data_IF_266599217138
#
_entry.id   IF_266599217138
#
_cell.length_a   1.000
_cell.length_b   1.000
_cell.length_c   1.000
_cell.angle_alpha   90.00
_cell.angle_beta   90.00
_cell.angle_gamma   90.00
#
_symmetry.space_group_name_H-M   'P 1'
#
loop_
_entity.id
_entity.type
_entity.pdbx_description
1 polymer ?
#
# COMPACT_ATOMS: atom_id res chain seq x y z
N UNK A 1 -37.34 -2.49 6.00
CA UNK A 1 -36.47 -1.37 4.35
C UNK A 1 -34.95 -1.52 5.90
N UNK A 2 -35.02 -1.14 7.27
CA UNK A 2 -34.18 -0.88 7.62
C UNK A 2 -33.42 -1.95 7.72
N UNK A 3 -33.62 -3.56 7.86
CA UNK A 3 -33.01 -4.12 8.30
C UNK A 3 -32.14 -4.57 6.90
N UNK A 4 -32.77 -4.59 5.62
CA UNK A 4 -32.09 -5.03 4.26
C UNK A 4 -31.11 -3.75 4.10
N UNK A 5 -31.16 -2.84 4.36
CA UNK A 5 -30.38 -1.77 4.48
C UNK A 5 -28.78 -2.00 5.62
N UNK A 6 -29.02 -2.40 6.69
CA UNK A 6 -27.74 -2.79 7.39
C UNK A 6 -27.02 -4.15 6.93
N UNK A 7 -27.99 -4.89 6.29
CA UNK A 7 -27.35 -6.04 5.40
C UNK A 7 -26.71 -5.69 4.22
N UNK A 8 -26.98 -4.67 3.48
CA UNK A 8 -26.23 -4.08 2.54
C UNK A 8 -24.79 -3.50 3.36
N UNK A 9 -25.36 -2.81 4.61
CA UNK A 9 -23.77 -1.87 4.75
C UNK A 9 -23.14 -2.62 5.52
N UNK A 10 -23.24 -3.49 5.95
CA UNK A 10 -22.49 -5.00 6.44
C UNK A 10 -21.63 -5.32 5.73
N UNK A 11 -22.15 -5.99 4.44
CA UNK A 11 -21.93 -6.50 3.40
C UNK A 11 -20.70 -5.82 2.66
N UNK A 12 -20.72 -4.74 2.39
CA UNK A 12 -19.88 -3.87 1.92
C UNK A 12 -19.07 -3.57 2.61
N UNK A 13 -18.37 -3.27 3.99
CA UNK A 13 -18.02 -3.12 5.07
C UNK A 13 -16.92 -4.36 4.92
N UNK A 14 -17.57 -5.30 4.72
CA UNK A 14 -17.27 -6.83 4.71
C UNK A 14 -16.28 -6.72 3.41
N UNK A 15 -16.21 -6.63 2.43
CA UNK A 15 -16.20 -6.52 0.80
C UNK A 15 -14.90 -5.63 0.64
N UNK A 16 -15.22 -4.24 1.92
CA UNK A 16 -14.09 -3.19 1.77
C UNK A 16 -13.21 -3.65 2.19
N UNK A 17 -12.94 -4.52 3.81
CA UNK A 17 -11.63 -5.13 4.17
C UNK A 17 -11.31 -6.09 3.41
N UNK A 18 -12.15 -7.18 3.27
CA UNK A 18 -11.64 -7.89 2.44
C UNK A 18 -10.59 -7.81 0.89
N UNK A 19 -11.34 -6.76 0.43
CA UNK A 19 -10.14 -5.99 -0.95
C UNK A 19 -9.03 -5.41 -0.25
N UNK A 20 -9.19 -4.37 0.85
CA UNK A 20 -8.15 -4.12 1.16
C UNK A 20 -7.23 -4.73 1.61
N UNK A 21 -7.21 -6.16 2.41
CA UNK A 21 -6.20 -7.26 2.69
C UNK A 21 -5.95 -7.86 1.10
N UNK A 22 -6.90 -8.21 0.08
CA UNK A 22 -6.15 -8.55 -0.91
C UNK A 22 -5.11 -7.59 -1.73
N UNK A 23 -5.55 -6.38 -1.97
CA UNK A 23 -4.79 -5.37 -2.57
C UNK A 23 -3.85 -4.50 -2.10
N UNK A 24 -3.90 -4.27 -0.39
CA UNK A 24 -3.03 -3.64 -0.37
C UNK A 24 -2.17 -4.15 0.81
N UNK A 25 -2.81 -5.08 1.77
CA UNK A 25 -1.84 -5.54 2.80
C UNK A 25 -1.04 -6.45 2.33
N UNK A 26 -1.71 -7.98 1.52
CA UNK A 26 -1.13 -8.52 0.70
C UNK A 26 0.33 -8.67 -0.11
N UNK A 27 0.05 -7.61 -1.23
CA UNK A 27 1.05 -7.06 -1.74
C UNK A 27 2.27 -6.00 -1.30
N UNK A 28 1.94 -5.29 -0.42
CA UNK A 28 2.49 -4.72 0.69
C UNK A 28 3.40 -5.80 1.24
N UNK A 29 3.02 -6.85 2.49
CA UNK A 29 3.67 -8.25 3.24
C UNK A 29 5.00 -8.79 1.89
N UNK A 30 4.32 -8.86 0.94
CA UNK A 30 5.04 -10.07 -0.41
C UNK A 30 6.24 -9.02 -0.50
N UNK A 31 6.83 -7.97 -0.42
CA UNK A 31 8.04 -6.99 -0.34
C UNK A 31 8.98 -7.77 0.36
N UNK A 32 8.45 -7.44 1.41
CA UNK A 32 9.21 -7.73 2.71
C UNK A 32 10.04 -8.79 2.47
N UNK A 33 11.48 -9.07 3.17
CA UNK A 33 12.06 -10.24 3.60
C UNK A 33 11.13 -12.27 4.12
N UNK A 34 11.85 -12.55 3.84
CA UNK A 34 10.78 -13.81 4.49
C UNK A 34 10.27 -14.13 5.80
N UNK A 35 11.37 -13.76 6.67
CA UNK A 35 11.46 -13.59 8.16
C UNK A 35 10.12 -12.27 8.88
N UNK A 36 10.29 -10.73 8.14
CA UNK A 36 9.59 -10.04 7.99
C UNK A 36 8.06 -10.44 7.59
N UNK A 37 7.77 -10.57 6.29
CA UNK A 37 6.99 -11.52 6.03
C UNK A 37 5.99 -11.79 6.49
N UNK A 38 6.30 -13.26 7.84
CA UNK A 38 5.90 -14.08 8.02
C UNK A 38 6.00 -13.70 9.77
N UNK A 39 6.24 -12.52 10.20
CA UNK A 39 5.97 -11.99 11.55
C UNK A 39 5.35 -11.13 11.22
N UNK A 40 4.98 -9.84 10.51
CA UNK A 40 3.48 -9.38 10.09
C UNK A 40 2.23 -9.94 9.85
N UNK A 41 2.48 -11.13 8.92
CA UNK A 41 1.25 -12.49 8.58
C UNK A 41 0.63 -12.92 9.90
N UNK A 42 1.90 -13.23 11.26
CA UNK A 42 0.91 -13.71 12.20
C UNK A 42 0.94 -12.75 13.31
N UNK A 43 0.90 -11.33 13.19
CA UNK A 43 0.68 -10.26 13.80
C UNK A 43 -1.11 -9.88 13.33
N UNK A 44 -0.77 -9.64 12.49
CA UNK A 44 -2.03 -9.23 11.60
C UNK A 44 -2.96 -9.73 11.42
N UNK A 45 -3.23 -11.26 11.05
CA UNK A 45 -4.23 -12.45 10.81
C UNK A 45 -5.09 -12.65 11.83
N UNK A 46 -4.67 -12.09 13.16
CA UNK A 46 -5.34 -12.71 14.31
C UNK A 46 -6.31 -11.21 14.55
N UNK A 47 -5.79 -10.08 14.12
CA UNK A 47 -6.82 -8.92 14.42
C UNK A 47 -7.78 -8.63 13.17
N UNK A 48 -7.09 -9.54 12.06
CA UNK A 48 -8.10 -9.25 10.75
C UNK A 48 -9.54 -10.59 10.75
N UNK A 49 -9.23 -11.22 11.61
CA UNK A 49 -9.75 -12.43 11.97
C UNK A 49 -10.97 -11.84 12.69
N UNK A 50 -11.07 -11.39 13.55
CA UNK A 50 -11.58 -11.00 14.93
C UNK A 50 -12.73 -9.94 14.17
N UNK A 51 -11.87 -8.83 13.09
CA UNK A 51 -13.39 -7.78 12.67
C UNK A 51 -13.93 -8.45 11.59
N UNK A 52 -13.33 -9.29 11.06
CA UNK A 52 -13.81 -9.63 9.29
C UNK A 52 -15.03 -10.69 9.42
N UNK A 53 -14.94 -11.74 10.96
CA UNK A 53 -15.89 -12.78 11.45
C UNK A 53 -17.48 -12.46 11.55
N UNK A 54 -17.11 -11.58 12.51
CA UNK A 54 -18.45 -10.84 13.12
C UNK A 54 -19.24 -10.23 11.82
N UNK A 55 -18.67 -9.60 10.59
CA UNK A 55 -19.05 -8.98 9.54
C UNK A 55 -20.18 -9.91 8.94
N UNK A 56 -18.97 -10.88 8.27
CA UNK A 56 -20.20 -12.10 7.78
C UNK A 56 -20.83 -12.21 8.50
N UNK A 57 -20.72 -12.85 9.90
CA UNK A 57 -22.33 -13.19 10.72
C UNK A 57 -23.27 -12.55 10.94
N UNK A 58 -22.65 -11.07 10.87
CA UNK A 58 -23.77 -10.26 10.83
C UNK A 58 -24.82 -9.74 9.77
N UNK A 59 -24.20 -9.65 8.83
CA UNK A 59 -24.55 -9.42 7.65
C UNK A 59 -25.23 -10.56 7.14
N UNK A 60 -24.83 -11.86 6.99
CA UNK A 60 -25.98 -13.16 6.99
C UNK A 60 -27.62 -13.11 8.05
N UNK A 61 -27.44 -12.99 9.00
CA UNK A 61 -28.48 -12.49 9.99
C UNK A 61 -29.34 -11.85 9.39
N UNK A 62 -28.53 -10.39 9.42
CA UNK A 62 -29.34 -9.17 8.56
C UNK A 62 -30.23 -9.61 7.66
N UNK A 63 -29.26 -10.24 6.53
CA UNK A 63 -29.87 -10.74 5.15
C UNK A 63 -31.44 -11.78 5.58
N UNK A 64 -30.96 -12.78 6.15
CA UNK A 64 -31.75 -13.77 6.54
C UNK A 64 -32.96 -13.04 7.17
N UNK A 65 -32.98 -12.01 8.08
CA UNK A 65 -34.08 -11.44 8.96
C UNK A 65 -35.15 -10.82 7.55
N UNK A 66 -34.32 -10.11 7.11
CA UNK A 66 -34.84 -8.97 6.07
C UNK A 66 -35.77 -10.24 4.93
N UNK A 67 -35.17 -11.31 4.62
CA UNK A 67 -36.11 -12.17 3.95
C UNK A 67 -37.03 -13.18 4.71
N UNK A 68 -36.78 -13.33 6.26
CA UNK A 68 -38.26 -13.78 7.55
C UNK A 68 -39.18 -12.63 7.24
N UNK A 69 -39.03 -11.57 7.06
CA UNK A 69 -40.29 -10.59 7.54
C UNK A 69 -40.93 -9.86 6.66
N UNK A 70 -39.86 -9.67 5.24
CA UNK A 70 -40.64 -9.19 3.86
C UNK A 70 -40.27 -10.27 2.62
N UNK A 71 -39.87 -11.16 2.62
CA UNK A 71 -39.68 -12.21 1.97
C UNK A 71 -38.33 -11.83 0.65
N UNK A 72 -38.46 -12.06 -0.99
CA UNK A 72 -37.37 -12.02 -1.75
C UNK A 72 -36.41 -12.78 -1.22
N UNK A 73 -36.32 -13.86 -2.37
CA UNK A 73 -35.56 -14.66 -2.61
C UNK A 73 -33.85 -14.56 -2.64
N UNK A 74 -33.78 -13.39 -2.93
CA UNK A 74 -32.07 -12.70 -3.70
C UNK A 74 -32.02 -12.44 -1.86
N UNK A 75 -32.29 -11.97 -1.23
CA UNK A 75 -32.02 -11.27 0.19
C UNK A 75 -31.63 -12.73 0.72
N UNK A 76 -32.46 -14.18 0.67
CA UNK A 76 -31.67 -15.41 1.22
C UNK A 76 -30.19 -15.90 0.93
N UNK A 77 -30.77 -15.34 -1.17
CA UNK A 77 -29.41 -15.68 -1.31
C UNK A 77 -28.25 -15.19 -1.14
N UNK A 78 -28.26 -13.61 -0.63
CA UNK A 78 -27.66 -13.15 -0.32
C UNK A 78 -26.89 -12.82 1.01
N UNK A 79 -27.48 -14.00 1.93
CA UNK A 79 -27.21 -13.85 3.41
C UNK A 79 -26.35 -15.64 3.16
N UNK A 80 -26.66 -16.61 2.33
CA UNK A 80 -26.08 -17.34 2.29
C UNK A 80 -24.52 -17.03 1.51
N UNK A 81 -24.56 -16.48 0.44
CA UNK A 81 -23.41 -16.24 -0.37
C UNK A 81 -22.39 -15.75 0.94
N UNK A 82 -22.67 -14.33 1.73
CA UNK A 82 -21.56 -14.46 2.73
C UNK A 82 -21.86 -14.76 4.04
N UNK A 83 -22.36 -15.58 4.17
CA UNK A 83 -22.14 -16.81 5.37
C UNK A 83 -21.37 -17.43 4.51
N UNK A 84 -21.27 -17.74 3.47
CA UNK A 84 -20.16 -19.26 2.48
C UNK A 84 -18.87 -19.00 2.98
N UNK A 85 -18.51 -17.46 3.27
CA UNK A 85 -17.32 -17.08 3.75
C UNK A 85 -16.67 -17.87 4.94
N UNK A 86 -17.70 -18.03 6.05
CA UNK A 86 -17.19 -19.02 6.97
C UNK A 86 -16.88 -20.79 7.04
N UNK A 87 -17.73 -21.64 6.06
CA UNK A 87 -17.30 -23.01 5.72
C UNK A 87 -16.06 -22.51 5.05
N UNK A 88 -15.80 -21.78 4.07
CA UNK A 88 -14.68 -21.73 2.98
C UNK A 88 -13.40 -21.36 3.77
N UNK A 89 -13.28 -20.59 5.03
CA UNK A 89 -12.47 -20.12 5.84
C UNK A 89 -12.17 -21.36 6.64
N UNK A 90 -12.91 -22.01 7.12
CA UNK A 90 -12.89 -23.18 8.36
C UNK A 90 -12.09 -24.46 7.34
N UNK A 91 -12.80 -24.71 6.24
CA UNK A 91 -12.52 -25.39 5.43
C UNK A 91 -10.63 -25.50 4.53
N UNK A 92 -10.90 -24.49 4.22
CA UNK A 92 -9.50 -23.92 3.17
C UNK A 92 -8.61 -22.97 3.69
N UNK A 93 -9.01 -22.23 4.18
CA UNK A 93 -7.92 -21.72 4.82
C UNK A 93 -7.32 -21.53 6.00
N UNK A 94 -8.31 -22.17 6.74
CA UNK A 94 -7.58 -22.54 8.61
C UNK A 94 -6.42 -23.47 8.54
N UNK A 95 -7.07 -24.64 7.91
CA UNK A 95 -5.61 -25.50 7.79
C UNK A 95 -4.50 -24.88 7.22
N UNK A 96 -4.22 -24.13 6.39
CA UNK A 96 -3.00 -23.22 5.82
C UNK A 96 -2.71 -22.25 7.27
N UNK A 97 -3.54 -21.90 7.75
CA UNK A 97 -3.59 -20.59 8.59
C UNK A 97 -2.62 -21.38 10.41
N UNK A 98 -3.32 -23.17 10.07
CA UNK A 98 -2.57 -23.19 11.17
C UNK A 98 -1.05 -23.32 11.53
N UNK A 99 -0.89 -24.17 10.14
CA UNK A 99 0.61 -24.31 9.49
C UNK A 99 1.38 -22.95 9.69
N UNK A 100 0.81 -21.89 9.04
CA UNK A 100 1.80 -20.52 9.22
C UNK A 100 2.17 -20.01 10.38
N UNK A 101 0.87 -20.65 11.42
CA UNK A 101 0.88 -20.25 12.75
C UNK A 101 2.01 -20.64 13.40
N UNK A 102 1.88 -22.12 13.05
CA UNK A 102 3.07 -22.99 13.59
C UNK A 102 4.73 -22.46 13.47
N UNK A 103 4.75 -22.29 12.56
CA UNK A 103 6.05 -22.03 11.81
C UNK A 103 6.60 -20.66 13.38
N UNK A 104 8.33 -20.82 14.07
CA UNK A 104 8.67 -20.23 14.73
C UNK A 104 8.99 -18.67 13.85
N UNK A 105 8.30 -17.23 14.35
CA UNK A 105 8.71 -15.89 13.87
C UNK A 105 10.07 -15.39 13.21
N UNK A 106 10.88 -16.10 13.90
CA UNK A 106 12.23 -16.27 13.29
C UNK A 106 12.71 -16.67 12.34
N UNK A 107 11.65 -17.74 11.93
CA UNK A 107 12.40 -18.67 11.09
C UNK A 107 11.72 -18.78 9.63
N UNK A 108 11.27 -17.99 9.18
CA UNK A 108 10.33 -17.34 8.06
C UNK A 108 11.52 -17.45 7.43
N UNK A 109 10.90 -18.67 6.13
CA UNK A 109 11.66 -18.96 4.62
C UNK A 109 10.59 -18.97 3.54
N UNK A 110 11.45 -19.14 2.22
CA UNK A 110 10.92 -19.80 1.23
C UNK A 110 9.82 -20.39 0.75
N UNK A 111 9.76 -21.39 1.73
CA UNK A 111 8.66 -22.33 1.97
C UNK A 111 7.01 -21.44 2.75
N UNK A 112 7.42 -20.83 3.68
CA UNK A 112 6.47 -20.07 4.80
C UNK A 112 5.66 -19.04 3.61
N UNK A 113 7.02 -18.45 2.49
CA UNK A 113 6.32 -17.50 1.65
C UNK A 113 5.34 -18.20 0.27
N UNK A 114 5.34 -19.26 0.10
CA UNK A 114 4.83 -20.24 -0.76
C UNK A 114 3.10 -20.23 0.01
N UNK A 115 3.06 -20.23 1.19
CA UNK A 115 2.36 -20.54 2.09
C UNK A 115 1.74 -19.24 1.81
N UNK A 116 2.30 -18.20 2.40
CA UNK A 116 1.34 -16.62 2.81
C UNK A 116 1.04 -16.39 0.75
N UNK A 117 1.87 -16.89 0.16
CA UNK A 117 1.04 -16.75 -1.08
C UNK A 117 -0.07 -17.29 -1.49
N UNK A 118 -0.13 -18.38 -1.44
CA UNK A 118 -1.15 -19.03 -1.87
C UNK A 118 -2.37 -18.48 -0.77
N UNK A 119 -2.16 -18.30 0.37
CA UNK A 119 -3.29 -17.77 1.59
C UNK A 119 -3.69 -16.36 0.68
N UNK A 120 -2.97 -15.73 0.49
CA UNK A 120 -3.50 -14.31 -0.30
C UNK A 120 -4.12 -14.73 -2.13
N UNK A 121 -4.12 -15.89 -2.47
CA UNK A 121 -4.86 -16.42 -3.40
C UNK A 121 -6.55 -16.40 -2.87
N UNK A 122 -6.45 -16.97 -1.38
CA UNK A 122 -7.70 -17.96 -1.07
C UNK A 122 -8.46 -16.78 -0.48
N UNK A 123 -7.70 -15.60 -0.13
CA UNK A 123 -8.33 -13.92 0.74
C UNK A 123 -8.88 -13.81 -0.70
N UNK A 124 -8.65 -13.48 -2.20
CA UNK A 124 -9.44 -13.21 -3.13
C UNK A 124 -10.84 -13.53 -3.46
N UNK A 125 -10.85 -14.93 -3.19
CA UNK A 125 -12.17 -16.27 -2.90
C UNK A 125 -13.49 -14.98 -1.99
N UNK A 126 -12.56 -14.85 -0.61
CA UNK A 126 -13.05 -13.91 0.01
C UNK A 126 -14.06 -12.99 -0.55
N UNK A 127 -12.84 -11.70 -1.06
CA UNK A 127 -13.65 -10.43 -1.86
C UNK A 127 -14.78 -10.98 -2.59
N UNK A 128 -14.43 -11.57 -3.31
CA UNK A 128 -15.28 -12.09 -4.34
C UNK A 128 -16.48 -12.49 -3.87
N UNK A 129 -16.98 -13.68 -2.61
CA UNK A 129 -18.56 -13.36 -1.87
C UNK A 129 -18.68 -12.19 -1.79
N UNK A 130 -17.70 -11.78 -0.90
CA UNK A 130 -18.35 -10.53 -0.21
C UNK A 130 -19.20 -9.29 -1.63
N UNK A 131 -18.12 -9.45 -2.19
CA UNK A 131 -18.56 -8.46 -3.27
C UNK A 131 -19.89 -9.16 -4.12
N UNK A 132 -20.19 -10.23 -4.32
CA UNK A 132 -21.32 -10.59 -4.67
C UNK A 132 -22.54 -11.08 -4.07
N UNK A 133 -22.23 -10.60 -2.58
CA UNK A 133 -23.20 -10.74 -1.62
C UNK A 133 -24.02 -9.36 -1.68
N UNK A 134 -22.89 -8.26 -1.49
CA UNK A 134 -23.27 -7.00 -1.47
C UNK A 134 -23.95 -6.33 -3.00
N UNK A 135 -23.45 -7.17 -4.00
CA UNK A 135 -24.27 -6.91 -5.27
C UNK A 135 -25.81 -7.46 -5.32
N UNK A 136 -25.83 -8.40 -4.74
CA UNK A 136 -27.34 -9.22 -4.91
C UNK A 136 -27.83 -8.34 -3.75
N UNK A 137 -27.72 -8.36 -2.72
CA UNK A 137 -28.46 -7.20 -1.56
C UNK A 137 -28.88 -6.05 -2.31
N UNK A 138 -28.02 -5.25 -3.12
CA UNK A 138 -28.40 -3.66 -3.65
C UNK A 138 -28.84 -4.01 -5.07
N UNK A 139 -29.00 -5.16 -5.39
CA UNK A 139 -29.85 -5.34 -6.68
C UNK A 139 -31.48 -5.57 -6.03
N UNK A 140 -32.08 -5.88 -4.66
CA UNK A 140 -33.30 -6.00 -4.00
C UNK A 140 -33.14 -4.98 -3.70
N UNK A 141 -32.81 -3.76 -3.00
CA UNK A 141 -32.45 -2.96 -2.66
C UNK A 141 -32.98 -1.70 -3.70
N UNK A 142 -32.54 -1.68 -4.24
CA UNK A 142 -32.67 -0.81 -5.89
C UNK A 142 -34.02 -0.95 -6.40
N UNK A 143 -35.08 -2.05 -6.20
CA UNK A 143 -36.36 -1.99 -6.07
C UNK A 143 -37.44 -1.43 -4.99
N UNK A 144 -36.70 -1.19 -4.10
CA UNK A 144 -37.62 -0.06 -3.00
C UNK A 144 -37.39 1.01 -2.74
N UNK A 145 -36.39 1.87 -3.44
CA UNK A 145 -36.01 2.75 -3.41
C UNK A 145 -36.44 3.79 -3.97
N UNK A 146 -37.39 5.23 -3.90
CA UNK A 146 -38.18 5.94 -4.65
C UNK A 146 -36.64 6.46 -5.87
N UNK A 147 -37.21 6.81 -7.10
CA UNK A 147 -36.60 7.13 -7.87
C UNK A 147 -35.57 8.05 -7.94
N UNK A 148 -35.47 8.83 -7.19
CA UNK A 148 -33.98 9.84 -6.74
C UNK A 148 -33.02 8.75 -6.47
N UNK A 149 -32.90 7.80 -5.33
CA UNK A 149 -31.99 7.21 -4.91
C UNK A 149 -31.18 6.13 -5.63
N UNK A 150 -32.42 5.50 -6.49
CA UNK A 150 -31.86 4.85 -7.43
C UNK A 150 -30.79 5.68 -8.18
N UNK A 151 -30.98 7.14 -8.55
CA UNK A 151 -29.87 7.59 -9.56
C UNK A 151 -28.59 8.06 -8.57
N UNK A 152 -29.21 8.42 -7.29
CA UNK A 152 -27.55 8.42 -6.52
C UNK A 152 -26.85 6.96 -6.63
N UNK A 153 -27.70 5.99 -6.35
CA UNK A 153 -26.81 4.80 -6.19
C UNK A 153 -26.17 4.72 -7.42
N UNK A 154 -26.62 4.59 -8.66
CA UNK A 154 -26.52 4.53 -9.86
C UNK A 154 -24.97 5.63 -10.23
N UNK A 155 -25.18 6.61 -9.67
CA UNK A 155 -24.01 7.54 -10.10
C UNK A 155 -22.99 7.34 -9.02
N UNK A 156 -23.18 6.81 -7.27
CA UNK A 156 -22.37 6.87 -6.55
C UNK A 156 -21.34 4.93 -7.02
N UNK A 157 -22.26 4.64 -7.66
CA UNK A 157 -21.41 3.00 -7.75
C UNK A 157 -21.15 3.40 -9.69
N UNK A 158 -21.07 4.04 -10.17
CA UNK A 158 -20.35 4.78 -11.49
C UNK A 158 -19.26 5.58 -11.80
N UNK A 159 -19.18 6.35 -10.50
CA UNK A 159 -17.96 6.55 -9.63
C UNK A 159 -17.18 6.29 -9.57
N UNK A 160 -17.73 5.33 -7.89
CA UNK A 160 -16.68 4.32 -7.67
C UNK A 160 -16.13 3.29 -8.49
N UNK A 161 -16.63 2.80 -9.48
CA UNK A 161 -16.01 2.15 -10.30
C UNK A 161 -15.82 3.00 -11.35
N UNK A 162 -15.30 3.70 -11.65
CA UNK A 162 -14.71 4.50 -12.35
C UNK A 162 -13.20 5.06 -12.12
N UNK A 163 -13.57 5.52 -10.28
CA UNK A 163 -12.33 5.31 -9.74
C UNK A 163 -11.52 4.01 -9.50
N UNK A 164 -11.92 3.10 -8.56
CA UNK A 164 -11.64 1.91 -9.38
C UNK A 164 -10.54 1.32 -10.88
N UNK A 165 -11.41 1.55 -11.54
CA UNK A 165 -10.62 1.08 -13.22
C UNK A 165 -9.73 2.49 -13.29
N UNK A 166 -9.80 3.57 -12.89
CA UNK A 166 -8.84 3.93 -12.28
C UNK A 166 -7.12 4.39 -11.69
N UNK A 167 -7.73 3.52 -10.35
CA UNK A 167 -6.50 3.09 -9.29
C UNK A 167 -6.08 1.93 -9.94
N UNK A 168 -6.88 1.04 -10.64
CA UNK A 168 -6.52 -0.43 -10.98
C UNK A 168 -5.03 -0.09 -12.46
N UNK A 169 -5.41 0.64 -13.30
CA UNK A 169 -4.42 1.40 -14.26
C UNK A 169 -3.17 1.61 -13.38
N UNK A 170 -3.71 3.04 -12.73
CA UNK A 170 -2.34 2.94 -11.67
C UNK A 170 -1.41 2.17 -11.53
N UNK A 171 -2.12 1.48 -10.92
CA UNK A 171 -1.65 -0.04 -9.83
C UNK A 171 -0.40 -0.93 -11.04
N UNK A 172 -1.25 -1.48 -11.80
CA UNK A 172 -0.68 -2.49 -13.22
C UNK A 172 0.26 -1.86 -14.41
N UNK A 173 0.65 -0.79 -14.19
CA UNK A 173 1.21 -0.17 -15.35
C UNK A 173 2.62 0.29 -14.06
N UNK A 174 3.50 -1.14 -14.49
CA UNK A 174 4.81 -0.85 -13.35
C UNK A 174 5.49 0.56 -14.52
N UNK A 175 5.47 1.79 -13.01
CA UNK A 175 6.28 2.99 -13.61
C UNK A 175 7.64 2.39 -14.40
N UNK A 176 7.45 2.49 -15.39
CA UNK A 176 8.38 2.70 -16.49
C UNK A 176 9.42 3.33 -15.92
N UNK A 177 10.99 2.92 -16.09
CA UNK A 177 12.21 3.78 -15.35
C UNK A 177 12.13 5.05 -16.28
N UNK A 178 12.13 6.71 -15.32
CA UNK A 178 11.62 7.57 -16.01
C UNK A 178 12.83 8.13 -17.00
N UNK A 179 12.79 8.42 -17.96
CA UNK A 179 14.17 8.76 -19.12
C UNK A 179 14.68 9.96 -18.98
N UNK A 180 15.79 10.27 -18.25
CA UNK A 180 16.97 10.91 -17.85
C UNK A 180 16.02 11.79 -18.41
N UNK A 181 16.25 13.41 -17.57
CA UNK A 181 15.87 14.17 -17.48
C UNK A 181 16.64 15.09 -18.35
N UNK A 182 18.19 15.07 -18.28
CA UNK A 182 19.21 15.18 -18.89
C UNK A 182 19.94 14.32 -20.13
N UNK A 183 19.68 14.91 -20.87
CA UNK A 183 20.49 14.06 -22.35
C UNK A 183 21.61 14.20 -22.46
N UNK A 184 21.80 15.18 -22.21
CA UNK A 184 23.42 15.77 -22.84
C UNK A 184 24.21 16.00 -21.41
N UNK A 185 24.43 14.63 -20.87
CA UNK A 185 25.34 14.61 -19.45
C UNK A 185 26.67 14.50 -19.70
N UNK A 186 27.45 15.49 -18.95
CA UNK A 186 28.87 15.46 -18.85
C UNK A 186 29.26 14.17 -18.01
N UNK A 187 30.37 13.55 -18.15
CA UNK A 187 30.73 12.17 -16.89
C UNK A 187 31.76 13.33 -15.96
N UNK A 188 31.39 12.52 -15.06
CA UNK A 188 31.52 13.12 -13.51
C UNK A 188 30.99 14.45 -12.96
N UNK A 189 29.73 14.74 -13.81
CA UNK A 189 28.99 16.11 -13.11
C UNK A 189 27.88 15.53 -12.93
N UNK A 190 27.55 15.74 -11.59
CA UNK A 190 26.36 15.83 -10.41
C UNK A 190 25.56 16.99 -10.98
N UNK A 191 24.16 15.81 -11.84
CA UNK A 191 23.02 17.14 -11.92
C UNK A 191 22.22 16.59 -10.72
N UNK A 192 22.08 17.89 -10.16
CA UNK A 192 21.24 18.21 -9.02
C UNK A 192 19.45 18.51 -9.26
N UNK A 193 18.86 17.95 -9.32
CA UNK A 193 17.15 18.40 -9.07
C UNK A 193 16.99 18.40 -8.03
N UNK A 194 16.75 19.94 -7.74
CA UNK A 194 16.49 20.83 -5.88
C UNK A 194 15.12 21.94 -6.48
N UNK A 195 14.61 22.15 -5.50
CA UNK A 195 13.92 23.54 -5.20
C UNK A 195 14.92 25.27 -5.56
N UNK A 196 13.72 25.38 -6.62
CA UNK A 196 14.56 27.15 -6.80
C UNK A 196 14.78 27.60 -5.17
N UNK A 197 15.80 28.48 -5.73
CA UNK A 197 16.54 29.14 -4.38
C UNK A 197 15.50 30.53 -4.33
N UNK A 198 15.10 31.23 -3.02
CA UNK A 198 14.85 32.01 -2.54
C UNK A 198 15.99 33.22 -2.01
N UNK A 199 15.50 34.75 -2.63
CA UNK A 199 16.64 35.39 -1.94
C UNK A 199 17.16 35.37 -0.09
N UNK A 200 16.35 34.63 0.54
CA UNK A 200 16.68 34.84 2.06
C UNK A 200 16.99 32.78 2.69
N UNK A 201 16.63 32.39 1.95
CA UNK A 201 16.99 30.78 1.96
C UNK A 201 17.23 29.95 0.48
N UNK A 202 18.67 29.25 1.23
CA UNK A 202 19.12 28.58 -0.33
C UNK A 202 18.08 27.52 -0.69
N UNK A 203 17.12 26.79 -0.10
CA UNK A 203 16.84 25.94 -0.57
C UNK A 203 15.42 25.51 0.77
N UNK A 204 13.99 25.60 -0.05
CA UNK A 204 12.69 25.16 0.78
C UNK A 204 12.69 23.86 1.37
N UNK A 205 13.33 22.86 0.78
CA UNK A 205 13.45 21.59 1.32
C UNK A 205 14.91 21.40 2.24
N UNK A 206 15.16 20.85 3.29
CA UNK A 206 15.82 20.73 4.04
C UNK A 206 17.08 19.40 3.55
N UNK A 207 16.30 18.02 2.76
CA UNK A 207 16.91 17.59 2.12
C UNK A 207 17.35 17.74 0.97
N UNK A 208 17.23 18.56 0.44
CA UNK A 208 17.97 19.53 -1.00
C UNK A 208 18.86 20.14 -0.45
N UNK A 209 19.03 21.17 1.10
CA UNK A 209 19.82 21.95 1.57
C UNK A 209 20.85 20.77 1.80
N UNK A 210 20.72 19.90 2.66
CA UNK A 210 22.03 18.34 2.79
C UNK A 210 22.15 17.97 2.10
N UNK A 211 21.64 17.83 1.02
CA UNK A 211 22.64 17.09 -0.36
C UNK A 211 23.43 18.37 -1.12
N UNK A 212 22.95 19.26 -1.24
CA UNK A 212 23.63 20.58 -1.98
C UNK A 212 25.04 21.01 -0.90
N UNK A 213 24.67 21.04 0.51
CA UNK A 213 25.55 21.37 1.19
C UNK A 213 26.95 20.70 1.44
N UNK A 214 26.45 19.08 1.44
CA UNK A 214 27.63 17.62 1.00
C UNK A 214 28.23 18.17 -0.33
N UNK A 215 27.77 18.63 -1.66
CA UNK A 215 28.71 18.28 -2.76
C UNK A 215 29.29 19.87 -2.53
N UNK A 216 28.81 20.82 -1.90
CA UNK A 216 30.06 21.94 -1.60
C UNK A 216 30.86 21.41 -0.80
N UNK A 217 30.69 20.61 0.13
CA UNK A 217 31.92 20.61 1.46
C UNK A 217 33.06 19.42 0.65
N UNK A 218 32.79 18.76 -0.14
CA UNK A 218 33.81 17.60 -1.00
C UNK A 218 33.70 18.01 -2.30
N UNK A 219 33.70 19.43 -2.74
CA UNK A 219 34.11 19.89 -3.68
C UNK A 219 33.96 19.37 -5.05
N UNK A 220 32.65 18.43 -5.05
CA UNK A 220 31.82 17.66 -6.40
C UNK A 220 31.60 18.44 -7.11
N UNK A 221 31.93 18.40 -8.77
CA UNK A 221 30.98 19.18 -9.88
C UNK A 221 29.69 19.22 -9.89
N UNK A 222 29.16 19.57 -9.48
CA UNK A 222 27.32 19.26 -9.81
C UNK A 222 26.91 20.92 -10.59
N UNK A 223 25.50 20.34 -11.25
CA UNK A 223 24.99 21.39 -11.55
C UNK A 223 23.24 21.70 -11.21
N UNK A 224 22.92 22.66 -10.31
CA UNK A 224 21.33 22.29 -9.72
C UNK A 224 20.31 22.53 -10.98
N UNK A 225 19.60 21.87 -11.24
CA UNK A 225 18.65 22.15 -11.93
C UNK A 225 17.51 22.45 -11.04
N UNK A 226 16.79 23.78 -11.65
CA UNK A 226 15.59 24.00 -10.70
C UNK A 226 14.36 23.62 -10.83
N UNK A 227 13.33 22.98 -9.86
CA UNK A 227 11.75 22.48 -10.23
C UNK A 227 10.87 22.49 -9.10
N UNK A 228 10.22 22.44 -9.71
CA UNK A 228 8.89 22.81 -8.34
C UNK A 228 8.02 21.52 -8.14
N UNK A 229 7.85 21.11 -9.72
CA UNK A 229 7.01 19.33 -9.76
C UNK A 229 7.80 18.38 -10.60
N UNK A 230 9.24 18.70 -10.59
CA UNK A 230 10.20 17.45 -11.06
C UNK A 230 10.63 16.61 -9.74
N UNK A 231 10.11 15.35 -10.06
CA UNK A 231 9.88 14.72 -9.23
C UNK A 231 10.83 13.05 -9.63
N UNK A 232 11.27 12.39 -8.43
CA UNK A 232 12.30 10.81 -8.87
C UNK A 232 11.26 10.05 -9.38
N UNK A 233 11.51 8.55 -10.11
CA UNK A 233 10.96 7.80 -9.52
C UNK A 233 10.22 7.26 -8.67
N UNK A 234 10.81 7.03 -7.25
CA UNK A 234 10.14 7.11 -6.30
C UNK A 234 8.75 8.88 -5.68
N UNK A 235 8.94 9.42 -6.46
CA UNK A 235 8.20 10.97 -5.64
C UNK A 235 8.78 11.67 -4.91
N UNK A 236 10.32 11.43 -5.12
CA UNK A 236 10.98 12.20 -3.98
C UNK A 236 11.89 12.90 -4.40
N UNK A 237 11.93 14.42 -4.10
CA UNK A 237 12.86 15.62 -3.95
C UNK A 237 13.73 16.05 -3.19
N UNK A 238 15.47 15.61 -3.07
CA UNK A 238 16.15 15.87 -4.37
C UNK A 238 16.27 14.83 -4.62
N UNK A 239 16.50 14.76 -5.68
CA UNK A 239 17.59 13.05 -6.92
C UNK A 239 18.71 14.09 -7.49
N UNK A 240 19.61 12.79 -8.35
CA UNK A 240 20.38 13.56 -8.99
C UNK A 240 20.94 12.08 -10.31
N UNK A 241 20.82 13.19 -11.52
CA UNK A 241 21.43 12.21 -12.43
C UNK A 241 22.74 12.30 -12.54
N UNK A 242 23.71 10.96 -12.81
CA UNK A 242 25.07 10.88 -12.38
C UNK A 242 25.43 9.66 -13.52
N UNK A 243 26.24 10.18 -14.40
CA UNK A 243 26.90 8.96 -15.42
C UNK A 243 25.75 8.29 -16.41
N UNK A 244 24.33 8.98 -16.83
CA UNK A 244 22.93 8.16 -17.01
C UNK A 244 22.51 7.48 -15.86
N UNK A 245 22.91 7.46 -14.70
CA UNK A 245 22.28 6.67 -13.62
C UNK A 245 21.42 7.80 -12.92
N UNK A 246 20.15 7.45 -12.59
CA UNK A 246 18.87 8.23 -11.90
C UNK A 246 18.62 7.50 -10.38
N UNK A 247 19.38 8.52 -9.36
CA UNK A 247 19.49 8.19 -8.57
C UNK A 247 18.11 8.92 -7.01
N UNK A 248 17.92 8.19 -6.36
CA UNK A 248 16.67 9.07 -5.57
C UNK A 248 17.13 9.51 -3.97
N UNK A 249 16.48 9.39 -3.41
CA UNK A 249 16.75 9.78 -2.10
C UNK A 249 18.28 10.22 -1.21
N UNK A 250 17.68 11.45 -0.83
CA UNK A 250 18.97 12.07 -0.17
C UNK A 250 19.96 11.20 0.81
N UNK A 251 19.80 10.36 1.38
CA UNK A 251 20.51 9.56 2.31
C UNK A 251 21.17 8.25 1.22
N UNK A 252 20.61 7.74 0.62
CA UNK A 252 21.25 6.91 -0.64
C UNK A 252 21.86 7.64 -2.01
N UNK A 253 22.06 8.87 -2.25
CA UNK A 253 22.76 9.56 -3.00
C UNK A 253 24.06 9.83 -2.21
N UNK A 254 23.73 10.48 -0.94
CA UNK A 254 25.19 10.30 -0.23
C UNK A 254 26.00 9.54 -0.12
N UNK A 255 25.53 8.53 0.32
CA UNK A 255 26.02 6.67 0.09
C UNK A 255 26.78 7.15 -1.21
N UNK A 256 25.95 7.02 -2.43
CA UNK A 256 26.29 6.79 -3.66
C UNK A 256 27.32 7.34 -3.93
N UNK A 257 27.89 8.90 -3.91
CA UNK A 257 28.98 9.40 -3.85
C UNK A 257 29.77 9.45 -2.82
N UNK A 258 29.62 8.85 -1.97
CA UNK A 258 30.54 8.61 -0.79
C UNK A 258 31.79 7.34 -1.33
N UNK A 259 30.33 6.91 -2.06
CA UNK A 259 31.41 5.56 -2.60
C UNK A 259 32.47 5.78 -4.32
N UNK A 260 31.06 6.41 -4.99
CA UNK A 260 31.87 6.77 -6.53
C UNK A 260 33.00 7.77 -6.29
N UNK A 261 32.73 8.61 -5.51
CA UNK A 261 34.10 9.59 -5.27
C UNK A 261 35.54 8.85 -4.16
N UNK A 262 34.79 7.80 -3.58
CA UNK A 262 36.04 7.24 -2.74
C UNK A 262 36.36 8.38 -1.76
N UNK A 263 35.15 9.22 -0.56
CA UNK A 263 35.34 10.23 0.31
C UNK A 263 35.59 9.33 1.30
N UNK A 264 36.77 9.29 2.17
CA UNK A 264 36.63 8.74 3.56
C UNK A 264 36.98 9.81 4.77
N UNK A 265 35.86 9.12 5.47
CA UNK A 265 35.84 10.43 6.61
C UNK A 265 36.46 9.41 7.71
N UNK A 266 38.12 10.65 7.94
CA UNK A 266 38.66 10.01 9.04
C UNK A 266 37.84 9.79 10.28
N UNK A 267 36.89 8.79 10.64
CA UNK A 267 36.11 8.48 11.53
C UNK A 267 36.08 7.54 12.44
N UNK A 268 35.96 6.88 13.70
CA UNK A 268 36.52 5.86 14.34
C UNK A 268 35.07 5.37 13.99
N UNK A 269 34.90 4.02 14.48
CA UNK A 269 33.97 3.05 14.32
C UNK A 269 33.05 3.32 15.75
N UNK A 270 33.21 3.97 16.42
CA UNK A 270 32.25 4.36 17.16
C UNK A 270 31.73 5.99 16.85
N UNK A 271 32.71 6.82 16.52
CA UNK A 271 32.13 8.08 15.73
C UNK A 271 31.38 7.96 14.78
N UNK A 272 31.37 7.05 14.28
CA UNK A 272 30.46 6.83 12.99
C UNK A 272 28.92 6.21 13.52
N UNK A 273 29.05 5.29 14.49
CA UNK A 273 27.76 4.92 15.00
C UNK A 273 27.22 6.13 15.90
N UNK A 274 27.81 7.33 16.40
CA UNK A 274 27.68 7.98 17.14
C UNK A 274 26.46 9.02 15.54
N UNK A 275 27.33 9.34 14.39
CA UNK A 275 26.91 9.80 13.33
C UNK A 275 25.51 9.60 13.25
N UNK A 276 25.69 7.99 12.52
CA UNK A 276 24.28 6.97 12.27
C UNK A 276 23.05 7.29 13.23
N UNK A 277 23.67 6.93 14.87
CA UNK A 277 22.31 7.30 15.55
C UNK A 277 21.98 9.31 15.16
N UNK A 278 22.81 9.71 15.56
CA UNK A 278 21.73 11.30 15.54
C UNK A 278 21.01 11.51 13.95
N UNK A 279 22.07 11.13 12.55
CA UNK A 279 21.22 11.43 11.74
C UNK A 279 19.65 10.58 11.73
N UNK A 280 19.79 9.20 11.97
CA UNK A 280 18.11 8.39 12.20
C UNK A 280 17.37 9.18 12.76
N UNK A 281 17.87 9.83 14.42
CA UNK A 281 17.41 10.67 15.33
C UNK A 281 16.71 11.82 15.00
N UNK A 282 17.38 13.02 13.83
CA UNK A 282 16.39 14.03 13.33
C UNK A 282 16.08 13.58 12.33
N UNK A 283 16.05 12.69 11.43
CA UNK A 283 15.46 12.45 10.25
C UNK A 283 13.88 11.69 10.78
N UNK A 284 13.90 10.90 11.60
CA UNK A 284 12.78 10.35 12.04
C UNK A 284 11.69 11.02 12.80
N UNK A 285 12.63 11.95 13.78
CA UNK A 285 12.05 13.59 14.32
C UNK A 285 11.08 14.33 13.62
N UNK A 286 12.00 14.64 12.83
CA UNK A 286 11.86 16.15 12.02
C UNK A 286 11.08 16.02 10.82
N UNK A 287 11.10 14.65 10.16
CA UNK A 287 11.31 14.85 9.29
C UNK A 287 9.90 12.77 8.92
N UNK A 288 8.65 13.04 8.77
CA UNK A 288 8.08 12.26 8.74
C UNK A 288 6.92 12.29 7.23
#
# INVERSE_FOLDING_TARGET
>A
MLVGQLAIVDAALFTGAATYISHSEQPSRLKADDRALLTEFKESYPRGTQMQAPLAAVGALLGLLQWLIYGGNLWFLGAIIIFSNWPFTYVVIMPLNKTLMSIPSNSGNAESRKLIQKWGQYHLVRAGLGLASTLVFLNMACDCIPSIGQVITTLVTFYSLKFAYSYYKACCCSKQAPKLQKQDWKKDVVYLYQFPRSSFIPNLSPFCLKLEAFLRLHEIKYEPIFTFSGRSKKGLLPFIELNGEHIADSQIIILHLKKYFNIQDKLTNEQKAVERAFDRLIESTFFK
#
